data_IF_417889990215
#
_entry.id   IF_417889990215
#
_cell.length_a   1.000
_cell.length_b   1.000
_cell.length_c   1.000
_cell.angle_alpha   90.00
_cell.angle_beta   90.00
_cell.angle_gamma   90.00
#
_symmetry.space_group_name_H-M   'P 1'
#
loop_
_entity.id
_entity.type
_entity.pdbx_description
1 polymer ?
#
# COMPACT_ATOMS: atom_id res chain seq x y z
N UNK A 1 18.13 -13.93 21.71
CA UNK A 1 17.51 -15.48 21.70
C UNK A 1 17.79 -15.23 20.07
N UNK A 2 18.89 -16.02 20.11
CA UNK A 2 19.21 -16.85 18.13
C UNK A 2 17.89 -17.14 18.03
N UNK A 3 17.26 -16.99 16.82
CA UNK A 3 16.08 -17.57 16.03
C UNK A 3 16.45 -19.01 15.43
N UNK A 4 15.60 -20.04 15.73
CA UNK A 4 15.59 -21.36 15.32
C UNK A 4 15.83 -21.46 13.38
N UNK A 5 15.04 -20.61 12.93
CA UNK A 5 15.56 -20.15 11.67
C UNK A 5 16.78 -20.52 10.47
N UNK A 6 16.88 -20.97 10.00
CA UNK A 6 18.10 -21.42 8.78
C UNK A 6 18.11 -20.29 7.77
N UNK A 7 17.02 -19.77 7.60
CA UNK A 7 16.92 -18.66 5.98
C UNK A 7 15.77 -18.26 5.75
N UNK A 8 16.08 -16.88 5.25
CA UNK A 8 14.87 -15.78 5.01
C UNK A 8 14.37 -16.34 3.78
N UNK A 9 13.06 -16.62 3.64
CA UNK A 9 12.31 -16.19 1.87
C UNK A 9 11.81 -14.75 1.90
N UNK A 10 12.02 -14.20 0.80
CA UNK A 10 11.11 -13.05 0.22
C UNK A 10 10.51 -13.26 -0.66
N UNK A 11 9.28 -12.95 -0.28
CA UNK A 11 7.98 -12.81 -1.51
C UNK A 11 7.49 -11.36 -1.41
N UNK A 12 8.39 -10.55 -2.11
CA UNK A 12 7.40 -8.95 -1.79
C UNK A 12 6.75 -8.66 -2.58
N UNK A 13 6.45 -9.45 -3.64
CA UNK A 13 5.38 -9.26 -4.88
C UNK A 13 3.88 -9.43 -3.87
N UNK A 14 3.04 -8.88 -4.97
CA UNK A 14 1.50 -9.10 -4.59
C UNK A 14 0.69 -9.11 -5.59
N UNK A 15 0.65 -10.53 -6.50
CA UNK A 15 0.23 -10.39 -7.84
C UNK A 15 -1.17 -10.01 -8.00
N UNK A 16 -1.91 -9.78 -6.98
CA UNK A 16 -3.21 -9.36 -6.79
C UNK A 16 -3.60 -8.05 -6.97
N UNK A 17 -2.80 -7.47 -6.56
CA UNK A 17 -1.96 -5.39 -7.00
C UNK A 17 -1.25 -5.18 -8.13
N UNK A 18 -1.29 -6.07 -9.10
CA UNK A 18 0.00 -6.68 -10.58
C UNK A 18 1.09 -5.93 -9.83
N UNK A 19 1.76 -6.42 -8.88
CA UNK A 19 2.80 -6.70 -8.47
C UNK A 19 3.40 -8.11 -8.23
N UNK A 20 4.46 -8.06 -9.36
CA UNK A 20 5.06 -9.55 -9.89
C UNK A 20 6.46 -9.69 -9.26
N UNK A 21 7.13 -10.84 -9.47
CA UNK A 21 8.79 -11.12 -9.38
C UNK A 21 8.63 -12.14 -10.64
N UNK A 22 9.47 -11.80 -11.43
CA UNK A 22 9.65 -12.44 -12.82
C UNK A 22 11.37 -12.41 -12.57
N UNK A 23 12.15 -13.63 -12.65
CA UNK A 23 13.53 -13.40 -13.26
C UNK A 23 14.30 -12.80 -12.12
N UNK A 24 13.76 -13.07 -11.08
CA UNK A 24 14.56 -11.90 -10.32
C UNK A 24 13.91 -10.30 -9.91
N UNK A 25 13.37 -9.63 -11.16
CA UNK A 25 12.67 -8.61 -11.37
C UNK A 25 11.67 -8.79 -10.83
N UNK A 26 11.71 -7.13 -10.20
CA UNK A 26 10.22 -6.70 -9.51
C UNK A 26 9.56 -5.61 -10.42
N UNK A 27 8.23 -6.35 -10.63
CA UNK A 27 7.39 -5.35 -11.55
C UNK A 27 6.02 -4.56 -10.83
N UNK A 28 5.77 -3.52 -11.16
CA UNK A 28 3.84 -2.91 -11.15
C UNK A 28 3.62 -2.79 -12.07
N UNK A 29 2.51 -3.45 -12.82
CA UNK A 29 1.66 -3.26 -14.06
C UNK A 29 2.68 -3.66 -15.39
N UNK A 30 3.69 -4.70 -15.31
CA UNK A 30 4.84 -4.96 -16.12
C UNK A 30 5.43 -4.40 -16.24
N UNK A 31 5.69 -2.77 -15.55
CA UNK A 31 6.62 -1.69 -15.74
C UNK A 31 7.89 -2.37 -14.83
N UNK A 32 8.85 -2.30 -14.43
CA UNK A 32 9.83 -2.95 -13.98
C UNK A 32 10.01 -1.25 -12.90
N UNK A 33 10.58 -1.95 -11.48
CA UNK A 33 10.08 -1.20 -10.37
C UNK A 33 10.87 0.37 -10.40
N UNK A 34 12.19 0.39 -11.05
CA UNK A 34 12.93 1.59 -11.03
C UNK A 34 12.53 2.35 -12.45
N UNK A 35 11.67 1.81 -13.38
CA UNK A 35 11.11 2.83 -14.27
C UNK A 35 9.49 3.57 -13.58
N UNK A 36 9.52 3.41 -12.39
CA UNK A 36 7.98 3.71 -11.68
C UNK A 36 7.93 4.57 -11.10
N UNK A 37 7.07 5.69 -10.55
CA UNK A 37 7.01 6.85 -9.56
C UNK A 37 7.70 6.43 -8.03
N UNK A 38 8.05 5.12 -8.03
CA UNK A 38 8.72 4.56 -6.94
C UNK A 38 10.46 4.88 -7.10
N UNK A 39 10.85 5.36 -8.56
CA UNK A 39 12.17 5.83 -8.56
C UNK A 39 12.70 7.26 -8.25
N UNK A 40 11.65 8.02 -7.73
CA UNK A 40 11.51 9.53 -7.38
C UNK A 40 10.79 9.10 -5.60
N UNK A 41 11.32 8.20 -5.08
CA UNK A 41 10.87 8.49 -3.41
C UNK A 41 11.58 9.23 -2.97
N UNK A 42 11.52 9.93 -2.16
CA UNK A 42 12.35 10.79 -1.63
C UNK A 42 13.37 10.15 -0.42
N UNK A 43 13.14 9.36 0.05
CA UNK A 43 13.45 8.88 1.34
C UNK A 43 14.29 7.58 0.56
N UNK A 44 13.87 6.90 -0.49
CA UNK A 44 13.78 5.35 -0.59
C UNK A 44 14.14 5.11 -2.29
N UNK A 45 14.50 5.85 -3.07
CA UNK A 45 13.91 5.95 -4.13
C UNK A 45 14.44 4.20 -5.29
N UNK A 46 13.77 4.11 -6.10
CA UNK A 46 13.97 2.61 -6.32
C UNK A 46 15.18 2.89 -7.42
N UNK A 47 16.49 2.65 -6.99
CA UNK A 47 17.34 2.64 -8.38
C UNK A 47 17.78 1.52 -9.07
N UNK A 48 16.93 0.20 -8.48
CA UNK A 48 17.03 -1.14 -9.00
C UNK A 48 15.92 -1.75 -9.50
N UNK A 49 15.59 -2.61 -10.09
CA UNK A 49 14.35 -3.65 -9.99
C UNK A 49 15.14 -4.58 -10.21
N UNK A 50 16.13 -5.60 -9.67
CA UNK A 50 16.43 -6.88 -9.15
C UNK A 50 16.67 -6.64 -8.00
N UNK A 51 15.70 -7.54 -7.28
CA UNK A 51 15.63 -7.72 -5.79
C UNK A 51 16.50 -8.00 -4.95
N UNK A 52 17.38 -8.53 -5.60
CA UNK A 52 19.07 -9.01 -5.00
C UNK A 52 19.68 -8.20 -4.89
N UNK A 53 19.65 -7.39 -5.64
CA UNK A 53 20.43 -5.63 -5.44
C UNK A 53 20.03 -5.15 -4.41
N UNK A 54 18.14 -4.96 -4.26
CA UNK A 54 17.51 -4.52 -3.30
C UNK A 54 18.13 -5.27 -1.86
N UNK A 55 18.22 -6.25 -1.52
CA UNK A 55 18.04 -6.66 -0.23
C UNK A 55 19.32 -8.05 -0.17
N UNK A 56 20.39 -7.86 1.15
CA UNK A 56 21.16 -8.99 0.17
C UNK A 56 21.05 -9.83 1.39
N UNK A 57 21.52 -11.06 1.30
CA UNK A 57 21.75 -12.45 2.31
C UNK A 57 20.40 -13.16 2.46
N UNK A 58 19.20 -12.95 1.50
CA UNK A 58 17.99 -13.17 1.34
C UNK A 58 17.67 -14.65 0.34
N UNK A 59 17.16 -15.20 0.52
CA UNK A 59 16.70 -15.92 -0.96
C UNK A 59 15.30 -15.39 -1.75
N UNK A 60 14.94 -14.82 -3.12
CA UNK A 60 14.17 -14.15 -3.53
C UNK A 60 12.78 -15.43 -4.07
N UNK A 61 11.99 -15.21 -4.05
CA UNK A 61 11.59 -16.46 -4.76
C UNK A 61 10.45 -15.69 -5.64
N UNK A 62 10.44 -15.97 -7.14
CA UNK A 62 9.64 -15.34 -8.11
C UNK A 62 8.50 -16.09 -7.94
N UNK A 63 6.97 -15.02 -8.54
CA UNK A 63 5.68 -15.31 -8.16
C UNK A 63 5.06 -14.37 -9.20
N UNK A 64 4.07 -14.51 -10.20
CA UNK A 64 3.58 -13.64 -10.93
C UNK A 64 1.59 -14.06 -10.67
N UNK A 65 1.85 -15.32 -10.21
CA UNK A 65 0.27 -15.01 -9.70
C UNK A 65 -0.18 -15.37 -8.50
N UNK A 66 -1.21 -15.55 -7.49
CA UNK A 66 -1.66 -15.89 -6.40
C UNK A 66 -1.22 -17.06 -6.20
N UNK A 67 -1.30 -17.94 -7.35
CA UNK A 67 -1.58 -19.75 -7.00
C UNK A 67 0.35 -19.78 -6.72
N UNK A 68 0.90 -19.54 -7.25
CA UNK A 68 2.87 -19.28 -7.40
C UNK A 68 2.83 -19.32 -5.58
N UNK A 69 2.36 -17.96 -5.12
CA UNK A 69 2.46 -17.82 -3.61
C UNK A 69 2.27 -18.80 -2.90
N UNK A 70 1.06 -19.17 -3.41
CA UNK A 70 0.41 -20.07 -2.38
C UNK A 70 0.94 -21.61 -2.59
N UNK A 71 1.06 -21.87 -3.75
CA UNK A 71 2.11 -23.14 -4.23
C UNK A 71 3.63 -23.32 -3.37
N UNK A 72 4.22 -22.27 -3.33
CA UNK A 72 4.94 -21.71 -2.50
C UNK A 72 5.05 -21.91 -1.08
N UNK A 73 4.33 -21.27 -0.64
CA UNK A 73 4.00 -22.00 0.91
C UNK A 73 3.32 -23.07 1.24
N UNK A 74 2.77 -23.85 0.27
CA UNK A 74 3.09 -24.90 0.85
C UNK A 74 3.81 -26.55 0.44
N UNK A 75 5.12 -25.72 -0.17
CA UNK A 75 6.05 -26.36 -0.29
C UNK A 75 6.99 -26.23 0.70
N UNK A 76 7.00 -25.50 1.38
CA UNK A 76 8.10 -24.86 2.28
C UNK A 76 7.75 -25.61 3.48
N UNK A 77 8.99 -25.51 4.72
CA UNK A 77 8.68 -26.01 5.70
C UNK A 77 9.43 -24.65 7.07
N UNK A 78 9.02 -25.15 8.03
CA UNK A 78 9.09 -24.30 9.25
C UNK A 78 10.28 -23.70 10.01
N UNK A 79 11.59 -23.88 9.17
CA UNK A 79 12.82 -23.70 9.22
C UNK A 79 12.79 -22.22 8.55
N UNK A 80 12.13 -22.09 7.37
CA UNK A 80 12.58 -20.61 7.01
C UNK A 80 11.51 -19.23 7.57
N UNK A 81 12.11 -18.54 7.57
CA UNK A 81 11.40 -16.87 8.44
C UNK A 81 11.06 -16.56 7.14
N UNK A 82 9.88 -16.29 6.88
CA UNK A 82 9.08 -15.89 5.67
C UNK A 82 8.57 -13.97 5.53
N UNK A 83 8.99 -13.48 4.59
CA UNK A 83 9.11 -12.23 4.61
C UNK A 83 8.17 -11.88 3.27
N UNK A 84 7.85 -10.74 3.11
CA UNK A 84 6.91 -10.51 2.09
C UNK A 84 5.54 -9.66 2.07
N UNK A 85 4.62 -9.22 1.04
CA UNK A 85 3.81 -8.57 0.70
C UNK A 85 1.93 -8.95 1.64
N UNK A 86 1.06 -8.64 1.39
CA UNK A 86 -0.34 -9.02 2.17
C UNK A 86 -0.38 -9.96 1.27
N UNK A 87 -0.15 -10.76 -0.21
CA UNK A 87 -0.60 -11.76 -1.00
C UNK A 87 0.45 -13.36 -0.13
N UNK A 88 1.50 -12.85 0.40
CA UNK A 88 2.00 -14.07 0.82
C UNK A 88 0.91 -14.20 2.16
N UNK A 89 0.68 -12.99 3.37
CA UNK A 89 0.17 -13.08 4.52
C UNK A 89 -1.27 -13.97 3.78
N UNK A 90 -2.26 -13.42 2.60
CA UNK A 90 -2.99 -14.30 2.71
C UNK A 90 -3.06 -15.66 2.46
N UNK A 91 -1.81 -15.98 1.69
CA UNK A 91 -1.50 -17.65 1.49
C UNK A 91 -1.25 -18.50 2.21
N UNK A 92 -0.28 -17.64 3.44
CA UNK A 92 -0.08 -18.32 4.46
C UNK A 92 -1.28 -18.73 5.66
N UNK A 93 -2.43 -17.80 5.87
CA UNK A 93 -3.99 -17.73 5.82
C UNK A 93 -4.25 -19.07 5.50
N UNK A 94 -4.43 -19.33 3.99
CA UNK A 94 -5.59 -19.75 3.49
C UNK A 94 -4.88 -21.14 3.65
N UNK A 95 -3.67 -21.31 4.02
CA UNK A 95 -2.82 -22.39 3.43
C UNK A 95 -2.93 -23.58 5.53
N UNK A 96 -3.01 -22.32 6.08
CA UNK A 96 -3.58 -22.86 7.39
C UNK A 96 -5.07 -22.72 7.83
N UNK A 97 -5.86 -23.36 7.06
CA UNK A 97 -7.26 -23.35 7.29
C UNK A 97 -8.43 -22.23 7.49
N UNK A 98 -7.63 -21.05 7.35
CA UNK A 98 -8.32 -19.67 7.21
C UNK A 98 -9.43 -19.72 6.09
N UNK A 99 -10.69 -19.56 6.39
CA UNK A 99 -11.74 -19.29 5.49
C UNK A 99 -11.61 -17.64 5.33
N UNK A 100 -11.96 -17.03 4.18
CA UNK A 100 -11.76 -15.77 4.26
C UNK A 100 -13.49 -15.79 4.49
N UNK A 101 -13.84 -14.84 5.52
CA UNK A 101 -14.94 -14.54 5.57
C UNK A 101 -15.55 -13.12 5.46
N UNK A 102 -16.74 -13.12 4.10
CA UNK A 102 -17.16 -12.15 3.45
C UNK A 102 -17.92 -11.42 4.43
N UNK A 103 -17.01 -10.59 4.77
CA UNK A 103 -17.89 -9.41 5.82
C UNK A 103 -18.60 -8.75 4.86
N UNK A 104 -20.11 -8.88 4.84
CA UNK A 104 -20.92 -8.23 4.39
C UNK A 104 -20.99 -6.74 5.50
N UNK A 105 -20.42 -5.81 5.31
CA UNK A 105 -20.30 -4.58 5.96
C UNK A 105 -21.46 -4.11 5.54
N UNK A 106 -22.80 -3.89 5.98
CA UNK A 106 -23.96 -4.34 6.13
C UNK A 106 -24.22 -2.23 6.37
N UNK A 107 -23.70 -1.40 5.82
CA UNK A 107 -23.49 -0.25 5.36
C UNK A 107 -23.02 0.12 6.86
N UNK A 108 -21.77 1.10 7.10
CA UNK A 108 -21.48 1.67 8.15
C UNK A 108 -22.67 3.12 7.90
N UNK A 109 -23.50 2.95 8.76
CA UNK A 109 -24.45 3.77 8.91
C UNK A 109 -23.67 5.13 9.77
N UNK A 110 -22.95 5.34 9.36
CA UNK A 110 -22.08 7.11 10.16
C UNK A 110 -22.82 8.15 9.30
N UNK A 111 -23.25 8.49 9.90
CA UNK A 111 -24.06 10.39 9.79
C UNK A 111 -22.88 10.80 8.92
N UNK A 112 -21.45 10.65 9.49
CA UNK A 112 -20.38 11.36 9.23
C UNK A 112 -19.13 10.56 8.79
N UNK A 113 -18.44 10.97 7.83
CA UNK A 113 -17.15 10.17 7.47
C UNK A 113 -15.64 11.36 7.48
N UNK A 114 -15.00 10.96 7.84
CA UNK A 114 -13.53 11.75 7.96
C UNK A 114 -12.63 10.52 7.08
N UNK A 115 -12.20 11.34 6.26
CA UNK A 115 -11.01 10.56 5.31
C UNK A 115 -9.72 11.00 5.30
N UNK A 116 -8.72 10.87 5.44
CA UNK A 116 -7.58 11.36 5.43
C UNK A 116 -6.52 10.91 4.63
N UNK A 117 -6.26 10.83 3.54
CA UNK A 117 -4.84 10.46 2.59
C UNK A 117 -3.82 11.32 2.26
N UNK A 118 -3.25 10.09 2.97
CA UNK A 118 -1.49 10.81 2.88
C UNK A 118 -0.50 10.76 1.88
N UNK A 119 -0.97 9.87 0.40
CA UNK A 119 -0.45 9.87 -0.46
C UNK A 119 -0.53 10.96 -1.42
N UNK A 120 0.64 11.13 -1.82
CA UNK A 120 1.20 12.09 -3.11
C UNK A 120 1.07 11.28 -4.41
N UNK A 121 0.76 10.02 -4.46
CA UNK A 121 0.63 9.76 -5.83
C UNK A 121 -0.74 9.98 -6.47
N UNK A 122 0.10 8.86 -7.37
CA UNK A 122 -1.43 9.41 -8.97
C UNK A 122 -2.71 8.53 -8.74
N UNK A 123 -2.44 7.49 -8.27
CA UNK A 123 -3.88 6.78 -7.68
C UNK A 123 -4.33 7.43 -6.67
N UNK A 124 -3.82 7.83 -5.91
CA UNK A 124 -4.72 8.63 -4.65
C UNK A 124 -5.38 9.69 -5.35
N UNK A 125 -4.96 10.60 -6.11
CA UNK A 125 -6.05 11.93 -7.31
C UNK A 125 -6.75 10.85 -7.74
N UNK A 126 -6.89 9.25 -8.75
CA UNK A 126 -8.10 9.18 -9.02
C UNK A 126 -8.78 8.81 -8.03
N UNK A 127 -8.40 8.14 -6.67
CA UNK A 127 -9.41 7.69 -5.42
C UNK A 127 -10.04 8.86 -5.13
N UNK A 128 -9.56 10.26 -5.07
CA UNK A 128 -10.00 11.14 -4.45
C UNK A 128 -10.88 12.05 -5.38
N UNK A 129 -11.12 11.81 -7.22
CA UNK A 129 -12.19 12.16 -8.19
C UNK A 129 -12.60 11.63 -8.01
N UNK A 130 -13.36 9.88 -7.95
CA UNK A 130 -13.99 8.94 -7.79
C UNK A 130 -14.72 9.28 -6.01
N UNK A 131 -14.05 10.10 -5.19
CA UNK A 131 -14.68 10.48 -3.62
C UNK A 131 -15.76 11.31 -4.35
N UNK A 132 -14.91 12.62 -5.21
CA UNK A 132 -15.80 13.90 -5.59
C UNK A 132 -17.37 13.96 -6.54
N UNK A 133 -17.04 12.65 -6.75
CA UNK A 133 -18.10 12.44 -8.19
C UNK A 133 -19.42 12.06 -6.70
N UNK A 134 -19.27 11.93 -5.53
CA UNK A 134 -20.24 11.27 -4.53
C UNK A 134 -20.66 12.80 -3.65
N UNK A 135 -20.12 14.16 -4.00
CA UNK A 135 -20.72 14.94 -3.73
C UNK A 135 -19.73 15.38 -2.32
N UNK A 136 -18.83 14.31 -1.75
CA UNK A 136 -18.02 14.70 -0.16
C UNK A 136 -16.81 15.69 -0.92
N UNK A 137 -16.89 16.49 0.25
CA UNK A 137 -16.32 17.72 0.38
C UNK A 137 -14.87 17.14 0.23
N UNK A 138 -13.72 18.06 -0.52
CA UNK A 138 -12.24 17.45 -0.63
C UNK A 138 -11.33 18.75 -0.29
N UNK A 139 -10.55 18.67 0.41
CA UNK A 139 -9.61 20.25 1.19
C UNK A 139 -8.35 19.33 0.96
N UNK A 140 -7.47 19.78 0.10
CA UNK A 140 -5.91 19.63 -0.05
C UNK A 140 -5.42 20.19 1.62
N UNK A 141 -4.37 19.67 2.08
CA UNK A 141 -3.79 19.92 3.42
C UNK A 141 -3.36 21.51 2.79
N UNK A 142 -2.91 22.07 3.44
CA UNK A 142 -2.74 23.75 3.16
C UNK A 142 -0.95 23.80 3.19
N UNK A 143 -0.63 24.05 2.09
CA UNK A 143 1.49 23.92 2.02
C UNK A 143 2.14 24.00 2.78
N UNK A 144 1.64 25.66 3.86
CA UNK A 144 2.47 25.63 5.28
C UNK A 144 2.22 24.40 5.62
N UNK A 145 1.43 23.66 6.07
CA UNK A 145 0.93 22.48 7.21
C UNK A 145 1.90 21.13 6.43
N UNK A 146 1.65 20.90 4.98
CA UNK A 146 2.62 20.06 4.36
C UNK A 146 3.53 19.99 4.31
N UNK A 147 4.64 21.11 3.98
CA UNK A 147 6.07 21.93 3.60
C UNK A 147 6.59 21.93 5.22
N UNK A 148 6.41 22.58 5.92
CA UNK A 148 6.49 23.41 7.51
C UNK A 148 6.10 23.20 8.58
N UNK A 149 5.57 21.98 8.57
CA UNK A 149 4.72 21.60 9.84
C UNK A 149 3.96 22.88 10.62
N UNK A 150 3.32 23.79 9.66
CA UNK A 150 2.46 24.83 10.45
C UNK A 150 0.80 25.22 10.29
N UNK A 151 0.25 25.02 11.18
CA UNK A 151 -0.83 24.71 10.86
C UNK A 151 -1.80 26.27 10.74
N UNK A 152 -2.64 26.60 10.24
CA UNK A 152 -3.42 27.53 9.64
C UNK A 152 -5.00 27.71 10.61
N UNK A 153 -5.14 28.43 11.26
CA UNK A 153 -6.18 28.25 12.07
C UNK A 153 -7.49 28.78 10.79
N UNK A 154 -7.17 29.71 10.09
CA UNK A 154 -8.63 29.86 9.19
C UNK A 154 -8.40 28.32 8.45
N UNK A 155 -7.52 27.57 7.70
CA UNK A 155 -7.90 26.27 7.15
C UNK A 155 -8.45 25.38 8.14
N UNK A 156 -8.02 25.36 9.62
CA UNK A 156 -8.90 24.17 10.32
C UNK A 156 -9.98 24.86 10.36
N UNK A 157 -10.52 26.00 10.73
CA UNK A 157 -11.88 26.70 10.79
C UNK A 157 -13.07 25.80 9.66
N UNK A 158 -12.30 26.36 8.36
CA UNK A 158 -12.64 25.55 7.08
C UNK A 158 -13.29 24.29 7.09
N UNK A 159 -12.28 23.30 7.81
CA UNK A 159 -12.47 21.65 7.83
C UNK A 159 -13.30 21.69 8.80
N UNK A 160 -13.46 22.16 9.64
CA UNK A 160 -14.62 22.18 10.86
C UNK A 160 -15.95 22.28 10.39
N UNK A 161 -15.90 23.87 9.70
CA UNK A 161 -17.46 23.65 9.21
C UNK A 161 -17.56 23.05 8.02
N UNK A 162 -17.18 22.37 7.55
CA UNK A 162 -17.30 21.22 6.06
C UNK A 162 -17.72 20.60 6.75
N UNK A 163 -17.12 19.81 7.60
CA UNK A 163 -17.31 18.79 8.49
C UNK A 163 -18.72 18.81 9.34
N UNK A 164 -18.71 19.55 9.65
CA UNK A 164 -20.17 20.04 11.00
C UNK A 164 -21.38 20.05 10.11
N UNK A 165 -21.07 20.42 8.74
CA UNK A 165 -22.20 21.15 7.86
C UNK A 165 -22.67 19.79 6.77
N UNK A 166 -21.64 19.03 6.79
CA UNK A 166 -21.58 18.18 5.61
C UNK A 166 -21.68 16.58 6.26
N UNK A 167 -21.87 15.81 4.99
CA UNK A 167 -22.04 13.88 5.35
C UNK A 167 -20.83 13.54 5.48
N UNK A 168 -19.51 14.26 5.54
CA UNK A 168 -18.71 13.80 5.11
C UNK A 168 -17.11 14.55 4.73
N UNK A 169 -15.89 14.56 5.15
CA UNK A 169 -14.83 15.23 4.17
C UNK A 169 -14.08 14.05 4.04
N UNK A 170 -12.94 14.09 2.70
CA UNK A 170 -11.63 14.46 2.34
C UNK A 170 -10.65 15.38 2.74
N UNK A 171 -9.32 14.85 3.02
CA UNK A 171 -8.32 15.74 3.62
C UNK A 171 -7.30 15.08 2.98
N UNK A 172 -6.72 15.47 2.07
CA UNK A 172 -5.57 14.65 0.67
C UNK A 172 -4.59 15.55 0.59
N UNK A 173 -3.03 14.59 0.50
CA UNK A 173 -2.25 15.57 0.27
C UNK A 173 -1.85 15.27 -1.39
N UNK A 174 -2.54 14.67 -1.74
CA UNK A 174 -2.18 14.85 -3.68
C UNK A 174 -2.45 16.01 -4.08
N UNK A 175 -1.61 16.04 -5.19
CA UNK A 175 -1.44 17.37 -5.89
C UNK A 175 -0.07 18.04 -5.05
N UNK A 176 0.65 17.39 -4.39
CA UNK A 176 1.72 18.18 -3.99
C UNK A 176 2.75 17.27 -4.82
N UNK A 177 3.62 17.62 -5.36
CA UNK A 177 4.95 17.18 -5.76
C UNK A 177 5.91 16.94 -4.24
N UNK A 178 6.93 15.54 -4.16
CA UNK A 178 7.36 15.18 -3.17
C UNK A 178 8.91 16.21 -3.20
#
# INVERSE_FOLDING_TARGET
EETDYKQVLLLPQNPTKGRIVRNGIYYIDETPLHETAFAYDPEFPAHSSAVGELVQDISVIDATDFLQVEETIKSINESYLLAGGADLFTACMLVSGYVRQENNFDGLTTSKTLIVCGSTQSSSLDTTNYIRNYAIPTLPLSPSAFYEGVWDEEWIGNIVDSYTNGKGMVLTTSGYAP
#
